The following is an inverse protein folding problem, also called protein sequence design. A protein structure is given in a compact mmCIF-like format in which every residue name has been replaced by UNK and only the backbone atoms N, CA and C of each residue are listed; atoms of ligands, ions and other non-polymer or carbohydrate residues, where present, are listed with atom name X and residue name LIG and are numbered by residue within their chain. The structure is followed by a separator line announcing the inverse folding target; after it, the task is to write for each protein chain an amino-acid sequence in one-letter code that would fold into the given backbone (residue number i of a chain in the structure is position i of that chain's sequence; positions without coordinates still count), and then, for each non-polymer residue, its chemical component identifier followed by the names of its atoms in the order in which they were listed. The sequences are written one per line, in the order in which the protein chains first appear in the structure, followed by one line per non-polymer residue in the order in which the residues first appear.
data_IF_585113705443
#
_entry.id   IF_585113705443
#
_cell.length_a   1.000
_cell.length_b   1.000
_cell.length_c   1.000
_cell.angle_alpha   90.00
_cell.angle_beta   90.00
_cell.angle_gamma   90.00
#
_symmetry.space_group_name_H-M   'P 1'
#
loop_
_entity.id
_entity.type
_entity.pdbx_description
1 polymer ?
#
# COMPACT_ATOMS: atom_id res chain seq x y z
N UNK A 1 48.82 -15.94 -22.35
CA UNK A 1 47.76 -14.62 -21.93
C UNK A 1 46.34 -14.60 -22.86
N UNK A 2 45.21 -15.61 -22.38
CA UNK A 2 44.01 -15.81 -23.23
C UNK A 2 42.71 -16.12 -22.88
N UNK A 3 42.69 -16.12 -21.59
CA UNK A 3 40.93 -16.51 -20.96
C UNK A 3 40.26 -15.59 -20.29
N UNK A 4 40.59 -14.26 -20.09
CA UNK A 4 39.96 -13.57 -19.77
C UNK A 4 38.78 -12.70 -20.38
N UNK A 5 39.19 -12.73 -21.65
CA UNK A 5 37.83 -12.19 -22.71
C UNK A 5 36.50 -13.57 -22.99
N UNK A 6 36.77 -14.84 -22.55
CA UNK A 6 35.29 -15.18 -22.60
C UNK A 6 35.20 -15.20 -21.22
N UNK A 7 35.38 -15.06 -20.04
CA UNK A 7 34.48 -14.64 -19.01
C UNK A 7 33.66 -13.89 -18.27
N UNK A 8 34.25 -12.81 -19.28
CA UNK A 8 33.42 -11.54 -19.55
C UNK A 8 32.32 -11.17 -20.20
N UNK A 9 31.92 -12.69 -21.48
CA UNK A 9 30.99 -12.47 -22.70
C UNK A 9 30.03 -13.66 -21.90
N UNK A 10 30.38 -14.31 -20.30
CA UNK A 10 29.04 -15.10 -19.46
C UNK A 10 28.55 -14.06 -18.86
N UNK A 11 28.72 -13.47 -18.35
CA UNK A 11 28.41 -12.13 -17.25
C UNK A 11 27.08 -12.89 -17.31
N UNK A 12 26.41 -12.89 -16.10
CA UNK A 12 25.21 -13.01 -15.48
C UNK A 12 23.91 -12.58 -16.27
N UNK A 13 22.90 -13.43 -17.03
CA UNK A 13 21.90 -12.83 -17.62
C UNK A 13 21.05 -12.39 -16.21
N UNK A 14 20.89 -11.47 -15.48
CA UNK A 14 20.46 -10.47 -14.52
C UNK A 14 18.49 -10.85 -14.92
N UNK A 15 18.35 -11.17 -14.06
CA UNK A 15 16.64 -11.80 -14.49
C UNK A 15 15.84 -10.45 -14.77
N UNK A 16 15.64 -10.05 -16.24
CA UNK A 16 15.14 -9.02 -17.05
C UNK A 16 13.59 -9.23 -15.86
N UNK A 17 13.25 -7.45 -15.63
CA UNK A 17 11.97 -7.07 -15.12
C UNK A 17 10.82 -7.86 -15.80
N UNK A 18 10.94 -8.35 -16.73
CA UNK A 18 9.88 -8.77 -17.61
C UNK A 18 9.64 -10.24 -17.04
N UNK A 19 10.92 -10.87 -16.31
CA UNK A 19 10.53 -12.27 -15.85
C UNK A 19 10.65 -12.63 -14.60
N UNK A 20 10.17 -11.17 -13.96
CA UNK A 20 9.26 -11.19 -12.70
C UNK A 20 8.28 -10.87 -12.66
N UNK A 21 7.93 -10.19 -14.14
CA UNK A 21 6.48 -10.35 -14.16
C UNK A 21 5.47 -11.36 -14.71
N UNK A 22 6.52 -12.00 -15.69
CA UNK A 22 6.23 -13.62 -16.15
C UNK A 22 5.55 -14.37 -14.46
N UNK A 23 5.88 -14.26 -13.71
CA UNK A 23 5.72 -15.23 -12.64
C UNK A 23 4.34 -14.48 -11.70
N UNK A 24 3.49 -13.42 -12.20
CA UNK A 24 2.45 -12.93 -11.53
C UNK A 24 1.19 -14.17 -12.09
N UNK A 25 1.30 -15.44 -12.69
CA UNK A 25 0.44 -15.73 -13.65
C UNK A 25 0.72 -17.66 -12.37
N UNK A 26 0.79 -17.15 -11.74
CA UNK A 26 0.09 -18.82 -10.57
C UNK A 26 -0.34 -18.12 -9.49
N UNK A 27 -1.35 -19.38 -9.39
CA UNK A 27 -2.97 -19.10 -8.49
C UNK A 27 -2.23 -18.96 -7.36
N UNK A 28 -2.64 -17.92 -7.06
CA UNK A 28 -3.14 -17.44 -5.60
C UNK A 28 -2.96 -18.00 -4.14
N UNK A 29 -2.17 -19.18 -4.03
CA UNK A 29 -1.96 -19.56 -2.27
C UNK A 29 -1.00 -18.91 -1.68
N UNK A 30 -0.20 -17.58 -1.82
CA UNK A 30 0.11 -17.00 -1.18
C UNK A 30 -0.08 -14.84 -1.23
N UNK A 31 -1.15 -15.03 -2.05
CA UNK A 31 -1.44 -13.03 -2.21
C UNK A 31 -1.84 -12.43 -1.08
N UNK A 32 -3.25 -13.61 -0.90
CA UNK A 32 -4.10 -12.99 0.82
C UNK A 32 -3.08 -12.87 2.00
N UNK A 33 -2.48 -14.20 1.75
CA UNK A 33 -1.47 -13.79 3.50
C UNK A 33 0.22 -12.61 2.94
N UNK A 34 0.36 -12.64 1.37
CA UNK A 34 1.09 -11.06 1.23
C UNK A 34 0.62 -9.92 1.67
N UNK A 35 -0.89 -9.85 1.58
CA UNK A 35 -1.92 -8.44 1.74
C UNK A 35 -1.62 -8.19 3.23
N UNK A 36 -1.83 -9.36 4.26
CA UNK A 36 -2.07 -9.53 5.03
C UNK A 36 -1.23 -8.73 6.02
N UNK A 37 0.05 -9.63 5.38
CA UNK A 37 1.36 -8.67 6.17
C UNK A 37 1.84 -7.67 5.72
N UNK A 38 1.57 -6.85 4.66
CA UNK A 38 1.97 -6.19 4.17
C UNK A 38 1.29 -5.02 5.25
N UNK A 39 -0.60 -5.54 5.12
CA UNK A 39 -1.51 -4.51 6.13
C UNK A 39 -0.91 -4.04 7.49
N UNK A 40 -1.29 -5.61 8.13
CA UNK A 40 -0.46 -5.48 9.43
C UNK A 40 1.08 -4.48 9.67
N UNK A 41 1.44 -4.29 8.45
CA UNK A 41 3.21 -3.80 8.80
C UNK A 41 2.57 -2.30 8.26
N UNK A 42 1.84 -1.62 7.51
CA UNK A 42 0.96 -0.60 7.31
C UNK A 42 0.27 0.05 8.43
N UNK A 43 -0.09 -0.88 9.45
CA UNK A 43 -1.16 -0.45 10.30
C UNK A 43 0.08 0.04 11.43
N UNK A 44 1.04 -0.76 11.97
CA UNK A 44 2.34 -0.40 12.85
C UNK A 44 2.94 0.64 12.45
N UNK A 45 3.06 1.10 11.25
CA UNK A 45 3.70 2.38 10.82
C UNK A 45 2.61 3.66 10.75
N UNK A 46 1.54 3.33 10.72
CA UNK A 46 0.10 4.26 11.33
C UNK A 46 0.13 4.92 12.81
N UNK A 47 0.10 3.48 13.76
CA UNK A 47 0.24 3.84 15.01
C UNK A 47 1.52 4.76 15.24
N UNK A 48 2.81 4.54 14.94
CA UNK A 48 3.86 5.23 15.23
C UNK A 48 3.74 6.70 14.75
N UNK A 49 2.69 6.92 13.90
CA UNK A 49 2.94 8.61 12.88
C UNK A 49 1.89 9.04 13.47
N UNK A 50 0.87 8.49 14.31
CA UNK A 50 -0.02 8.77 15.12
C UNK A 50 0.30 9.22 16.01
N UNK A 51 1.21 8.68 17.03
CA UNK A 51 2.12 8.93 17.94
C UNK A 51 2.94 9.73 17.84
N UNK A 52 3.91 9.97 16.93
CA UNK A 52 4.76 11.01 16.73
C UNK A 52 3.86 12.32 16.19
N UNK A 53 2.94 12.55 15.83
CA UNK A 53 1.88 13.50 15.46
C UNK A 53 1.54 13.79 16.83
N UNK A 54 1.25 13.04 18.05
CA UNK A 54 0.55 13.36 19.19
C UNK A 54 1.74 14.04 20.00
N UNK A 55 2.98 13.38 19.78
CA UNK A 55 4.01 14.44 20.51
C UNK A 55 4.60 15.52 20.08
N UNK A 56 4.46 15.42 18.70
CA UNK A 56 4.78 16.77 18.02
C UNK A 56 3.87 18.12 18.62
N UNK A 57 2.67 17.66 18.62
CA UNK A 57 1.32 18.52 19.25
C UNK A 57 1.66 18.83 20.57
N UNK A 58 2.06 18.06 21.37
CA UNK A 58 2.43 18.39 22.78
C UNK A 58 3.58 19.28 22.86
N UNK A 59 4.77 19.12 22.21
CA UNK A 59 5.98 20.31 22.05
C UNK A 59 5.68 21.39 21.56
N UNK A 60 4.75 21.27 20.66
CA UNK A 60 4.02 22.29 20.25
C UNK A 60 2.98 23.53 21.23
N UNK A 61 2.44 22.80 21.90
CA UNK A 61 2.04 23.49 23.41
C UNK A 61 2.85 23.65 24.03
N UNK A 62 3.99 22.77 24.16
CA UNK A 62 5.13 23.71 25.30
C UNK A 62 6.00 24.69 24.77
N UNK A 63 6.13 25.15 23.23
CA UNK A 63 6.84 26.17 23.15
C UNK A 63 5.92 26.90 23.07
N UNK A 64 4.27 27.00 22.53
CA UNK A 64 3.42 28.36 22.59
C UNK A 64 3.59 28.56 24.40
N UNK A 65 3.69 27.80 25.18
CA UNK A 65 2.95 28.63 26.38
C UNK A 65 4.85 29.25 26.87
N UNK A 66 6.02 28.90 26.47
CA UNK A 66 7.06 29.62 26.06
C UNK A 66 6.94 31.15 26.03
N UNK A 67 6.70 31.05 24.28
CA UNK A 67 6.10 32.43 23.66
C UNK A 67 5.43 33.21 24.79
N UNK A 68 4.37 32.76 25.28
CA UNK A 68 3.32 33.69 26.31
C UNK A 68 4.67 34.19 27.27
N UNK A 69 4.83 33.35 27.75
CA UNK A 69 5.81 34.09 29.00
C UNK A 69 7.00 35.03 28.65
N UNK A 70 8.03 34.71 27.40
CA UNK A 70 8.58 35.54 26.79
C UNK A 70 8.30 36.83 26.57
N UNK A 71 6.72 36.72 26.31
CA UNK A 71 6.47 38.04 25.81
C UNK A 71 5.82 38.80 27.05
N UNK A 72 5.38 38.20 28.05
CA UNK A 72 5.11 38.63 29.30
C UNK A 72 6.16 39.07 30.04
N UNK A 73 7.32 38.89 29.44
CA UNK A 73 8.72 39.47 30.10
C UNK A 73 9.36 40.17 29.20
N UNK A 74 8.62 40.60 28.44
CA UNK A 74 8.52 41.81 27.42
C UNK A 74 10.63 41.32 26.66
N UNK A 75 10.40 40.24 26.24
CA UNK A 75 11.52 39.46 25.50
C UNK A 75 11.60 38.98 24.14
N UNK A 76 11.26 39.71 23.19
CA UNK A 76 10.82 39.99 22.16
C UNK A 76 12.04 38.80 20.84
N UNK A 77 13.00 38.98 21.23
CA UNK A 77 14.03 38.34 20.64
C UNK A 77 13.82 36.57 20.69
N UNK A 78 13.49 36.37 22.37
CA UNK A 78 13.20 35.13 22.22
C UNK A 78 12.26 34.53 22.04
N UNK A 79 11.04 35.53 22.05
CA UNK A 79 9.71 35.14 21.59
C UNK A 79 9.59 34.89 20.19
N UNK A 80 10.47 35.63 19.43
CA UNK A 80 10.57 35.35 17.55
C UNK A 80 10.87 34.08 17.66
N UNK A 81 12.00 33.67 17.53
CA UNK A 81 13.12 32.58 17.96
C UNK A 81 12.20 31.55 18.02
N UNK A 82 11.25 31.28 19.65
CA UNK A 82 10.11 30.89 19.80
C UNK A 82 8.84 30.21 18.55
N UNK A 83 8.68 30.96 18.46
CA UNK A 83 7.64 31.11 17.31
C UNK A 83 7.90 30.54 16.10
N UNK A 84 9.31 30.88 15.42
CA UNK A 84 9.57 30.07 13.98
C UNK A 84 10.01 28.70 14.22
N UNK A 85 10.44 28.12 15.56
CA UNK A 85 10.10 26.81 15.88
C UNK A 85 9.10 25.88 16.03
N UNK A 86 8.22 26.90 16.44
CA UNK A 86 6.53 26.25 16.98
C UNK A 86 6.03 26.51 15.27
N UNK A 87 6.52 27.24 14.15
CA UNK A 87 6.12 27.19 13.10
C UNK A 87 6.30 25.53 12.54
N UNK A 88 7.85 25.27 12.30
CA UNK A 88 8.46 24.40 11.76
C UNK A 88 8.06 22.74 12.58
N UNK A 89 7.72 22.99 13.78
CA UNK A 89 7.24 22.16 14.58
C UNK A 89 5.50 21.82 13.81
N UNK A 90 4.88 22.54 14.47
CA UNK A 90 3.10 22.39 13.33
C UNK A 90 3.51 21.90 11.85
N UNK A 91 4.36 22.25 11.05
CA UNK A 91 4.61 21.88 10.00
C UNK A 91 5.03 20.46 9.77
N UNK A 92 6.33 19.83 10.49
CA UNK A 92 6.08 18.48 10.42
C UNK A 92 5.18 17.72 11.24
N UNK A 93 4.28 18.25 12.02
CA UNK A 93 3.28 17.46 12.69
C UNK A 93 1.87 17.24 11.66
N UNK A 94 1.65 18.01 10.68
CA UNK A 94 0.74 18.08 9.42
C UNK A 94 1.75 17.13 8.50
N UNK A 95 2.59 17.02 8.47
CA UNK A 95 3.24 16.24 7.32
C UNK A 95 3.17 14.68 7.98
N UNK A 96 3.49 14.74 9.34
CA UNK A 96 3.41 13.06 9.75
C UNK A 96 1.59 12.39 9.64
N UNK A 97 0.85 13.82 10.29
CA UNK A 97 -0.66 13.24 10.03
C UNK A 97 -1.14 12.88 9.04
N UNK A 98 -0.74 13.98 7.85
CA UNK A 98 -1.24 13.60 6.39
C UNK A 98 -0.49 12.19 5.67
N UNK A 99 0.79 11.70 6.52
CA UNK A 99 1.35 10.11 6.29
C UNK A 99 0.56 9.55 6.65
N UNK A 100 -0.06 9.29 8.04
CA UNK A 100 -0.91 8.59 8.59
C UNK A 100 -2.21 8.37 7.73
N UNK A 101 -2.85 9.37 7.16
CA UNK A 101 -4.14 9.37 6.54
C UNK A 101 -3.71 8.62 5.33
N UNK A 102 -2.81 8.94 4.97
CA UNK A 102 -2.34 8.13 3.72
C UNK A 102 -2.05 6.80 3.59
N UNK A 103 -1.29 6.47 5.04
CA UNK A 103 -1.07 4.60 4.84
C UNK A 103 -2.51 4.17 5.36
N UNK A 104 -2.79 4.92 6.25
CA UNK A 104 -4.51 4.08 6.25
C UNK A 104 -4.99 4.18 5.11
N UNK A 105 -5.22 4.99 4.28
CA UNK A 105 -6.01 4.57 3.08
C UNK A 105 -5.55 3.76 2.09
N UNK A 106 -4.15 3.25 2.30
CA UNK A 106 -3.48 1.62 1.69
C UNK A 106 -4.04 0.61 2.25
N UNK A 107 -4.03 0.93 3.67
CA UNK A 107 -4.57 -0.59 4.38
C UNK A 107 -6.33 -0.91 4.33
N UNK A 108 -6.79 0.44 3.95
CA UNK A 108 -7.86 0.14 3.57
C UNK A 108 -8.68 -0.42 2.26
N UNK A 109 -7.53 0.18 1.00
CA UNK A 109 -7.22 -0.52 -0.47
C UNK A 109 -7.73 -1.57 -0.01
N UNK A 110 -5.83 -2.27 0.59
CA UNK A 110 -5.72 -3.17 0.39
C UNK A 110 -6.80 -4.25 1.17
N UNK A 111 -7.37 -4.29 1.90
CA UNK A 111 -8.94 -4.85 2.48
C UNK A 111 -9.67 -5.34 1.35
N UNK A 112 -9.93 -4.34 0.92
CA UNK A 112 -10.96 -4.41 -0.40
C UNK A 112 -9.92 -5.41 -1.48
N UNK A 113 -8.75 -5.28 -1.37
CA UNK A 113 -8.30 -6.09 -2.92
C UNK A 113 -8.35 -7.48 -2.44
N UNK A 114 -8.35 -7.52 -0.77
CA UNK A 114 -8.70 -8.73 -0.49
C UNK A 114 -9.59 -9.99 -0.35
N UNK A 115 -10.81 -9.07 0.22
CA UNK A 115 -12.08 -9.35 0.04
C UNK A 115 -12.57 -9.81 -1.28
N UNK A 116 -12.27 -8.81 -2.18
CA UNK A 116 -12.69 -9.43 -3.62
C UNK A 116 -11.86 -10.89 -3.69
N UNK A 117 -10.39 -10.79 -3.50
CA UNK A 117 -9.71 -12.46 -4.12
C UNK A 117 -10.74 -13.47 -3.12
N UNK A 118 -11.40 -13.39 -2.06
CA UNK A 118 -11.92 -14.08 -1.92
C UNK A 118 -13.40 -14.13 -2.34
N UNK A 119 -14.31 -13.64 -2.79
CA UNK A 119 -14.90 -13.27 -3.66
C UNK A 119 -15.01 -13.94 -5.15
N UNK A 120 -13.56 -14.24 -5.58
CA UNK A 120 -13.10 -14.28 -6.82
C UNK A 120 -13.25 -15.97 -6.78
N UNK A 121 -12.28 -16.43 -5.24
CA UNK A 121 -12.26 -18.07 -4.73
C UNK A 121 -13.59 -18.38 -4.85
N UNK A 122 -14.54 -17.95 -4.14
CA UNK A 122 -16.19 -18.24 -4.32
C UNK A 122 -17.07 -18.75 -5.33
N UNK A 123 -16.61 -17.89 -6.48
CA UNK A 123 -17.18 -17.81 -7.34
C UNK A 123 -16.74 -18.20 -9.02
N UNK A 124 -15.10 -18.75 -8.58
CA UNK A 124 -14.33 -19.92 -9.41
C UNK A 124 -15.45 -20.60 -9.97
N UNK A 125 -15.48 -21.78 -8.83
CA UNK A 125 -16.57 -22.94 -9.43
C UNK A 125 -17.43 -22.85 -10.03
N UNK A 126 -18.61 -21.23 -9.60
CA UNK A 126 -19.38 -21.25 -10.41
C UNK A 126 -19.19 -21.24 -11.74
N UNK A 127 -18.13 -20.37 -12.32
CA UNK A 127 -17.93 -19.74 -13.71
C UNK A 127 -17.50 -21.25 -13.96
N UNK A 128 -17.12 -22.28 -13.67
CA UNK A 128 -16.51 -23.54 -14.18
C UNK A 128 -17.69 -24.37 -14.87
N UNK A 129 -18.90 -24.62 -13.80
CA UNK A 129 -20.29 -25.27 -14.18
C UNK A 129 -20.47 -24.15 -15.06
N UNK A 130 -20.65 -23.25 -15.42
CA UNK A 130 -21.66 -22.59 -16.24
C UNK A 130 -20.82 -23.27 -17.69
N UNK A 131 -19.51 -22.75 -17.36
CA UNK A 131 -18.69 -22.91 -18.79
C UNK A 131 -19.19 -24.39 -19.11
N UNK A 132 -19.05 -25.71 -18.59
CA UNK A 132 -19.49 -26.81 -18.35
C UNK A 132 -20.63 -27.05 -19.18
N UNK A 133 -21.76 -26.33 -18.73
CA UNK A 133 -23.37 -26.41 -19.31
C UNK A 133 -23.51 -25.85 -20.42
N UNK A 134 -22.71 -24.40 -20.36
CA UNK A 134 -22.41 -23.99 -22.32
C UNK A 134 -21.45 -25.01 -23.39
N UNK A 135 -20.67 -25.44 -22.94
CA UNK A 135 -20.46 -26.48 -24.00
C UNK A 135 -20.98 -27.87 -24.08
N UNK A 136 -21.92 -28.41 -23.16
CA UNK A 136 -22.58 -29.45 -23.54
C UNK A 136 -23.92 -28.97 -24.40
N UNK A 137 -24.64 -27.86 -24.17
CA UNK A 137 -25.54 -27.06 -24.76
C UNK A 137 -24.94 -26.78 -26.08
N UNK A 138 -23.41 -26.60 -26.54
CA UNK A 138 -23.42 -26.28 -27.93
C UNK A 138 -23.71 -27.46 -28.85
N UNK A 139 -23.65 -28.61 -28.48
CA UNK A 139 -24.15 -29.43 -29.42
C UNK A 139 -25.85 -29.50 -29.74
N UNK A 140 -26.31 -29.60 -28.75
CA UNK A 140 -27.60 -29.59 -28.41
C UNK A 140 -28.69 -28.24 -29.31
N UNK A 141 -28.28 -27.04 -28.65
CA UNK A 141 -29.11 -26.26 -28.81
C UNK A 141 -28.02 -24.49 -28.75
N UNK A 142 -27.09 -24.51 -30.04
CA UNK A 142 -25.93 -23.67 -30.41
C UNK A 142 -26.46 -21.87 -29.67
N UNK A 143 -28.04 -21.73 -29.73
CA UNK A 143 -28.26 -20.21 -29.31
C UNK A 143 -27.94 -20.13 -27.68
N UNK A 144 -28.47 -21.22 -26.88
CA UNK A 144 -28.47 -21.12 -25.56
C UNK A 144 -26.69 -21.56 -25.25
N UNK A 145 -26.02 -22.20 -26.26
CA UNK A 145 -24.62 -22.26 -25.35
C UNK A 145 -24.28 -20.49 -25.63
N UNK A 146 -24.10 -20.09 -27.14
CA UNK A 146 -23.90 -18.62 -27.32
C UNK A 146 -23.96 -17.87 -25.70
N UNK A 147 -25.53 -17.59 -26.16
CA UNK A 147 -26.04 -17.18 -24.72
C UNK A 147 -25.36 -17.03 -23.26
N UNK A 148 -25.23 -18.11 -22.79
CA UNK A 148 -24.37 -18.82 -21.71
C UNK A 148 -23.23 -18.58 -21.89
N UNK A 149 -22.42 -19.02 -23.09
CA UNK A 149 -20.65 -17.94 -23.20
C UNK A 149 -20.45 -16.42 -22.90
N UNK A 150 -21.79 -16.14 -23.19
CA UNK A 150 -21.96 -14.27 -22.89
C UNK A 150 -21.60 -14.25 -21.36
N UNK A 151 -22.30 -15.20 -20.29
CA UNK A 151 -22.45 -15.15 -18.68
C UNK A 151 -21.26 -15.31 -18.05
N UNK A 152 -20.54 -16.28 -18.65
CA UNK A 152 -19.45 -16.71 -17.98
C UNK A 152 -18.09 -16.22 -17.96
#
# INVERSE_FOLDING_TARGET
MGNRFVEKWKKDKDPSVVSKIKNIGKPSEGLKEKIGQVTQRIDSQTRSLDAAAKRFELRGNGLFQRIVKAISERDEARANILATELAEIRKVGKMISNASLALQSVSMRLNTVSELGDVVTILNPAKNLLSTISSEMGSVMPEASQELGNIG
#
